data_IF_155913531175
#
_entry.id   IF_155913531175
#
_cell.length_a   1.000
_cell.length_b   1.000
_cell.length_c   1.000
_cell.angle_alpha   90.00
_cell.angle_beta   90.00
_cell.angle_gamma   90.00
#
_symmetry.space_group_name_H-M   'P 1'
#
loop_
_entity.id
_entity.type
_entity.pdbx_description
1 polymer ?
#
# COMPACT_ATOMS: atom_id res chain seq x y z
N UNK A 1 18.31 -22.25 -1.30
CA UNK A 1 18.57 -21.17 -0.18
C UNK A 1 17.21 -20.15 0.24
N UNK A 2 17.18 -19.95 1.64
CA UNK A 2 15.94 -19.51 1.79
C UNK A 2 16.27 -17.94 1.32
N UNK A 3 15.02 -17.27 0.65
CA UNK A 3 15.51 -15.93 0.28
C UNK A 3 15.92 -14.99 1.52
N UNK A 4 16.10 -13.68 1.32
CA UNK A 4 15.95 -12.83 2.28
C UNK A 4 15.12 -12.41 3.24
N UNK A 5 13.76 -13.43 2.75
CA UNK A 5 12.41 -13.74 3.92
C UNK A 5 11.66 -14.64 4.13
N UNK A 6 11.37 -14.91 5.22
CA UNK A 6 10.80 -15.69 5.36
C UNK A 6 9.55 -16.56 4.68
N UNK A 7 8.41 -15.36 4.33
CA UNK A 7 7.13 -15.93 4.14
C UNK A 7 7.03 -14.88 2.87
N UNK A 8 8.15 -14.00 2.45
CA UNK A 8 7.34 -13.47 1.34
C UNK A 8 8.29 -14.01 -0.25
N UNK A 9 7.61 -14.18 -1.13
CA UNK A 9 8.26 -14.52 -2.55
C UNK A 9 8.33 -13.90 -3.77
N UNK A 10 9.49 -13.06 -3.77
CA UNK A 10 10.16 -12.52 -4.67
C UNK A 10 9.84 -12.33 -6.41
N UNK A 11 8.86 -12.07 -6.87
CA UNK A 11 8.65 -12.14 -8.20
C UNK A 11 9.48 -11.78 -9.21
N UNK A 12 9.16 -12.31 -10.42
CA UNK A 12 10.41 -11.87 -11.71
C UNK A 12 10.26 -10.16 -11.60
N UNK A 13 10.89 -9.26 -12.17
CA UNK A 13 11.09 -7.98 -12.06
C UNK A 13 12.00 -7.31 -11.04
N UNK A 14 12.23 -5.73 -11.81
CA UNK A 14 12.81 -4.85 -10.89
C UNK A 14 12.60 -3.97 -9.78
N UNK A 15 13.48 -3.51 -9.14
CA UNK A 15 12.83 -2.80 -7.91
C UNK A 15 12.86 -1.11 -8.36
N UNK A 16 12.11 -0.56 -7.86
CA UNK A 16 11.94 0.94 -8.31
C UNK A 16 12.72 1.59 -7.18
N UNK A 17 14.24 2.20 -8.07
CA UNK A 17 15.15 2.93 -7.61
C UNK A 17 15.20 4.60 -7.03
N UNK A 18 15.76 5.05 -6.36
CA UNK A 18 15.80 6.67 -5.96
C UNK A 18 17.12 6.97 -6.41
N UNK A 19 17.05 7.73 -7.70
CA UNK A 19 18.27 8.64 -8.14
C UNK A 19 18.67 9.95 -6.73
N UNK A 20 20.04 10.16 -6.68
CA UNK A 20 20.43 11.15 -6.12
C UNK A 20 19.57 12.76 -6.07
N UNK A 21 19.10 12.96 -6.69
CA UNK A 21 18.30 13.89 -6.37
C UNK A 21 16.93 13.79 -6.14
N UNK A 22 16.74 12.58 -5.78
CA UNK A 22 15.35 12.19 -4.85
C UNK A 22 13.97 11.79 -6.49
N UNK A 23 14.20 11.76 -7.09
CA UNK A 23 13.21 11.28 -8.41
C UNK A 23 13.31 9.76 -8.45
N UNK A 24 12.35 9.44 -8.54
CA UNK A 24 11.87 7.65 -9.09
C UNK A 24 11.99 7.07 -10.42
N UNK A 25 13.45 6.36 -10.24
CA UNK A 25 13.43 5.36 -11.63
C UNK A 25 12.74 4.37 -11.57
N UNK A 26 11.16 4.01 -12.52
CA UNK A 26 10.73 2.60 -12.56
C UNK A 26 11.15 2.46 -13.78
N UNK A 27 11.40 1.17 -13.27
CA UNK A 27 11.93 -0.09 -14.54
C UNK A 27 10.62 -0.50 -15.73
N UNK A 28 10.76 -1.36 -16.58
CA UNK A 28 9.18 -1.48 -16.91
C UNK A 28 8.55 -2.19 -16.54
N UNK A 29 8.64 -3.32 -15.59
CA UNK A 29 8.54 -4.50 -14.89
C UNK A 29 8.68 -4.27 -13.08
N UNK A 30 8.34 -3.07 -12.80
CA UNK A 30 8.22 -3.01 -11.82
C UNK A 30 7.90 -3.98 -10.84
N UNK A 31 8.08 -4.20 -9.30
CA UNK A 31 7.99 -5.30 -8.40
C UNK A 31 7.51 -4.05 -7.23
N UNK A 32 6.17 -4.21 -7.20
CA UNK A 32 5.02 -3.66 -6.22
C UNK A 32 4.82 -4.46 -5.20
N UNK A 33 4.96 -3.91 -3.92
CA UNK A 33 4.27 -4.58 -2.56
C UNK A 33 2.76 -4.62 -2.69
N UNK A 34 1.99 -5.53 -2.15
CA UNK A 34 0.69 -5.90 -2.05
C UNK A 34 0.19 -6.13 -0.35
N UNK A 35 -0.36 -5.75 0.28
CA UNK A 35 -1.12 -6.14 1.25
C UNK A 35 -2.26 -6.42 1.18
N UNK A 36 -3.12 -7.53 1.16
CA UNK A 36 -4.38 -8.17 0.78
C UNK A 36 -5.28 -7.39 1.33
N UNK A 37 -4.89 -7.24 2.91
CA UNK A 37 -5.90 -6.55 3.56
C UNK A 37 -7.10 -7.86 4.54
N UNK A 38 -7.18 -7.28 5.51
CA UNK A 38 -8.56 -7.94 6.21
C UNK A 38 -10.15 -7.85 6.22
N UNK A 39 -11.38 -8.92 6.49
CA UNK A 39 -12.37 -8.47 6.44
C UNK A 39 -12.67 -7.90 4.50
N UNK A 40 -13.07 -7.59 3.90
CA UNK A 40 -13.33 -6.90 2.42
C UNK A 40 -12.32 -6.61 1.51
N UNK A 41 -10.81 -6.36 2.38
CA UNK A 41 -9.60 -6.35 1.63
C UNK A 41 -9.19 -7.25 0.40
N UNK A 42 -9.68 -8.60 0.21
CA UNK A 42 -9.59 -9.89 -0.54
C UNK A 42 -10.12 -9.29 -1.79
N UNK A 43 -11.53 -9.09 -1.57
CA UNK A 43 -12.71 -8.54 -2.90
C UNK A 43 -12.14 -7.46 -3.06
N UNK A 44 -11.83 -6.71 -2.11
CA UNK A 44 -11.27 -5.02 -3.19
C UNK A 44 -9.89 -5.36 -3.84
N UNK A 45 -9.09 -5.97 -3.28
CA UNK A 45 -7.68 -5.94 -3.93
C UNK A 45 -7.65 -7.17 -5.20
N UNK A 46 -8.43 -8.27 -4.93
CA UNK A 46 -8.62 -8.78 -6.30
C UNK A 46 -9.12 -8.06 -7.79
N UNK A 47 -10.04 -7.21 -7.71
CA UNK A 47 -10.71 -6.41 -8.65
C UNK A 47 -9.75 -5.39 -8.73
N UNK A 48 -8.53 -3.89 -7.76
CA UNK A 48 -7.90 -3.30 -7.61
C UNK A 48 -6.91 -3.93 -8.71
N UNK A 49 -6.51 -4.68 -9.08
CA UNK A 49 -5.32 -5.71 -9.46
C UNK A 49 -5.41 -5.85 -10.90
N UNK A 50 -6.80 -6.27 -10.48
CA UNK A 50 -7.47 -6.16 -12.53
C UNK A 50 -7.41 -5.10 -13.02
N UNK A 51 -8.07 -4.21 -12.30
CA UNK A 51 -8.30 -3.08 -12.81
C UNK A 51 -6.52 -2.17 -13.16
N UNK A 52 -5.85 -2.19 -12.32
CA UNK A 52 -4.78 -1.69 -12.51
C UNK A 52 -4.14 -2.46 -13.65
N UNK A 53 -3.55 -3.95 -14.01
CA UNK A 53 -3.28 -4.49 -14.71
C UNK A 53 -3.70 -4.10 -16.22
N UNK A 54 -4.90 -3.63 -16.08
CA UNK A 54 -5.61 -3.36 -17.10
C UNK A 54 -5.41 -1.85 -17.82
N UNK A 55 -5.96 -1.38 -16.75
CA UNK A 55 -5.05 -0.21 -17.19
C UNK A 55 -3.67 0.64 -17.76
N UNK A 56 -2.38 -0.47 -16.96
CA UNK A 56 -1.07 -0.16 -17.41
C UNK A 56 -1.06 -0.94 -18.64
N UNK A 57 -1.87 -2.40 -19.11
CA UNK A 57 -1.46 -2.55 -20.62
C UNK A 57 -1.99 -1.43 -21.26
N UNK A 58 -3.39 -0.65 -21.45
CA UNK A 58 -3.75 -0.19 -22.18
C UNK A 58 -3.15 1.05 -22.36
N UNK A 59 -2.38 2.16 -21.55
CA UNK A 59 -1.31 2.81 -21.85
C UNK A 59 -0.35 2.60 -21.94
N UNK A 60 0.42 1.64 -21.73
CA UNK A 60 1.98 1.32 -22.29
C UNK A 60 1.78 0.40 -23.38
N UNK A 61 0.59 -0.41 -24.01
CA UNK A 61 0.36 -1.57 -24.99
C UNK A 61 1.44 -2.37 -24.65
N UNK A 62 1.14 -3.13 -23.62
CA UNK A 62 1.85 -4.06 -22.95
C UNK A 62 3.24 -3.97 -22.89
N UNK A 63 4.01 -2.95 -23.30
CA UNK A 63 5.59 -3.12 -22.92
C UNK A 63 5.93 -2.29 -21.41
N UNK A 64 4.81 -2.43 -20.72
CA UNK A 64 4.77 -2.57 -19.23
C UNK A 64 4.04 -3.43 -18.81
N UNK A 65 4.59 -3.77 -17.49
CA UNK A 65 3.48 -4.64 -16.10
C UNK A 65 4.07 -4.11 -15.42
N UNK A 66 3.23 -4.70 -13.93
CA UNK A 66 3.47 -4.79 -12.79
C UNK A 66 3.53 -5.86 -11.80
N UNK A 67 4.80 -6.11 -11.00
CA UNK A 67 5.06 -7.91 -10.54
C UNK A 67 4.50 -7.19 -9.73
N UNK A 68 3.40 -8.39 -8.97
CA UNK A 68 2.95 -8.01 -7.72
C UNK A 68 3.90 -9.23 -6.70
N UNK A 69 4.16 -8.36 -5.62
CA UNK A 69 5.22 -9.15 -4.46
C UNK A 69 4.10 -8.93 -2.75
N UNK A 70 3.20 -10.13 -2.45
CA UNK A 70 2.56 -10.13 -1.37
C UNK A 70 3.33 -10.29 -0.53
N UNK A 71 2.86 -9.00 0.63
CA UNK A 71 3.53 -8.89 1.68
C UNK A 71 2.14 -8.99 2.92
N UNK A 72 2.78 -9.42 4.29
CA UNK A 72 1.56 -9.73 5.20
C UNK A 72 1.40 -8.96 6.28
N UNK A 73 0.23 -8.05 6.60
CA UNK A 73 -0.13 -7.41 7.68
C UNK A 73 -1.82 -7.71 8.06
N UNK A 74 -2.16 -7.68 9.35
CA UNK A 74 -3.09 -8.08 9.76
C UNK A 74 -3.53 -9.66 10.22
N UNK A 75 -4.67 -9.78 9.78
CA UNK A 75 -4.89 -11.01 10.50
C UNK A 75 -4.47 -12.61 9.79
N UNK A 76 -4.13 -12.34 8.20
CA UNK A 76 -3.49 -12.95 7.65
C UNK A 76 -2.46 -12.99 7.61
N UNK A 77 -1.50 -12.53 8.47
CA UNK A 77 -0.04 -12.18 8.97
C UNK A 77 -0.07 -13.54 10.00
N UNK A 78 -1.33 -13.09 10.99
CA UNK A 78 -1.22 -13.99 12.16
C UNK A 78 -1.57 -14.95 12.07
N UNK A 79 -2.28 -15.75 10.86
CA UNK A 79 -2.28 -16.66 10.50
C UNK A 79 -0.82 -17.52 9.82
N UNK A 80 -0.14 -16.50 9.21
CA UNK A 80 0.93 -17.28 8.34
C UNK A 80 2.13 -17.18 9.15
N UNK A 81 2.34 -15.94 10.03
CA UNK A 81 3.47 -15.79 10.35
C UNK A 81 3.62 -15.98 12.11
N UNK A 82 2.44 -16.02 12.17
CA UNK A 82 1.84 -15.62 13.84
C UNK A 82 2.43 -14.35 14.43
N UNK A 83 2.33 -13.51 13.81
CA UNK A 83 2.46 -11.90 13.91
C UNK A 83 1.75 -11.33 12.98
N UNK A 84 0.67 -10.16 13.75
CA UNK A 84 0.08 -9.38 12.97
C UNK A 84 0.57 -8.57 12.14
N UNK A 85 1.77 -8.07 12.69
CA UNK A 85 3.02 -7.08 11.78
C UNK A 85 4.49 -7.47 11.70
N UNK A 86 4.76 -8.71 11.28
CA UNK A 86 6.26 -9.47 10.85
C UNK A 86 7.14 -8.09 10.39
N UNK A 87 8.19 -8.45 10.86
CA UNK A 87 9.08 -7.34 10.62
C UNK A 87 9.77 -7.27 9.40
N UNK A 88 9.35 -8.53 8.69
CA UNK A 88 9.83 -8.61 7.32
C UNK A 88 9.16 -7.78 6.39
N UNK A 89 7.99 -7.69 6.58
CA UNK A 89 6.84 -7.37 5.67
C UNK A 89 7.15 -5.60 5.99
N UNK A 90 7.97 -5.52 7.07
CA UNK A 90 8.11 -3.91 7.10
C UNK A 90 9.52 -3.50 6.46
N UNK A 91 10.93 -5.16 5.94
CA UNK A 91 11.85 -4.54 5.72
C UNK A 91 11.75 -4.86 4.26
N UNK A 92 10.38 -5.71 3.68
CA UNK A 92 10.19 -5.87 2.75
C UNK A 92 9.71 -4.20 2.14
N UNK A 93 8.84 -3.62 2.24
CA UNK A 93 8.68 -2.06 2.03
C UNK A 93 9.66 -1.02 1.97
N UNK A 94 10.62 -1.18 2.97
CA UNK A 94 12.01 -0.53 3.08
C UNK A 94 12.45 -0.87 1.46
N UNK A 95 12.87 -2.12 1.11
CA UNK A 95 13.58 -3.08 0.38
C UNK A 95 12.90 -2.37 -1.20
N UNK A 96 12.02 -2.66 -1.55
CA UNK A 96 11.07 -1.88 -2.42
C UNK A 96 10.46 -0.91 -2.91
N UNK A 97 10.25 -0.04 -1.57
CA UNK A 97 10.05 1.29 -1.81
C UNK A 97 8.39 1.46 -1.52
N UNK A 98 7.89 1.14 -2.79
CA UNK A 98 6.95 0.78 -2.99
C UNK A 98 5.59 0.02 -2.94
N UNK A 99 4.21 -0.08 -1.83
CA UNK A 99 3.48 -0.71 -1.85
C UNK A 99 2.04 -0.32 -1.23
N UNK A 100 0.64 -1.02 -1.94
CA UNK A 100 -0.63 -0.75 -1.57
C UNK A 100 -1.17 -1.68 -0.81
N UNK A 101 -1.99 -1.35 0.33
CA UNK A 101 -2.80 -2.44 1.20
C UNK A 101 -4.22 -2.41 0.90
N UNK A 102 -5.01 -3.17 1.78
CA UNK A 102 -6.22 -3.14 1.82
C UNK A 102 -6.50 -2.97 3.39
N UNK A 103 -7.87 -2.97 3.77
CA UNK A 103 -8.07 -2.35 4.69
C UNK A 103 -7.17 -3.37 6.33
N UNK A 104 -7.29 -3.11 7.38
CA UNK A 104 -6.66 -3.79 8.32
C UNK A 104 -7.36 -3.61 10.05
N UNK A 105 -7.79 -5.12 10.29
CA UNK A 105 -8.51 -5.10 11.75
C UNK A 105 -6.77 -4.83 12.68
N UNK A 106 -7.31 -3.85 13.48
CA UNK A 106 -6.98 -3.51 15.02
C UNK A 106 -6.89 -4.74 16.25
N UNK A 107 -6.60 -6.29 16.49
CA UNK A 107 -7.15 -6.89 17.67
C UNK A 107 -7.85 -5.78 18.86
N UNK A 108 -8.65 -6.30 19.18
CA UNK A 108 -8.60 -5.63 20.80
C UNK A 108 -8.24 -6.08 21.57
N UNK A 109 -7.25 -4.96 22.68
CA UNK A 109 -6.23 -5.88 23.42
C UNK A 109 -4.35 -6.32 23.39
N UNK A 110 -4.10 -6.34 21.78
CA UNK A 110 -3.01 -6.17 21.47
C UNK A 110 -1.39 -5.64 21.94
N UNK A 111 -1.59 -4.74 22.73
CA UNK A 111 -1.15 -3.58 23.00
C UNK A 111 -0.09 -2.87 21.83
N UNK A 112 -0.95 -2.65 20.64
CA UNK A 112 -0.92 -1.74 19.99
C UNK A 112 -2.47 -0.89 19.58
N UNK A 113 -1.95 0.61 19.54
CA UNK A 113 -3.29 1.06 19.04
C UNK A 113 -3.99 1.33 17.98
N UNK A 114 -2.70 0.74 17.18
CA UNK A 114 -3.21 0.74 15.30
C UNK A 114 -2.69 0.13 14.77
N UNK A 115 -2.42 -0.98 14.16
CA UNK A 115 -1.47 -1.58 12.93
C UNK A 115 -1.32 -0.26 11.92
N UNK A 116 -2.04 0.35 11.38
CA UNK A 116 -1.84 1.69 10.54
C UNK A 116 -0.73 2.78 10.81
N UNK A 117 -1.42 2.77 12.10
CA UNK A 117 -0.37 3.69 13.00
C UNK A 117 1.44 2.79 13.20
N UNK A 118 1.48 1.74 13.51
CA UNK A 118 2.53 1.57 13.67
C UNK A 118 3.32 0.87 12.44
N UNK A 119 2.58 0.79 11.45
CA UNK A 119 3.18 1.07 9.80
C UNK A 119 4.26 2.11 10.06
N UNK A 120 3.39 3.18 9.85
CA UNK A 120 3.82 4.89 9.65
C UNK A 120 4.57 5.25 10.30
N UNK A 121 4.72 5.06 11.69
CA UNK A 121 5.72 5.48 12.38
C UNK A 121 7.48 4.38 12.17
N UNK A 122 7.06 3.23 11.89
CA UNK A 122 7.92 2.27 11.80
C UNK A 122 8.67 2.47 10.41
N UNK A 123 8.15 3.01 9.31
CA UNK A 123 8.29 3.53 8.13
C UNK A 123 8.48 4.52 7.94
N UNK A 124 8.49 5.91 8.93
CA UNK A 124 8.38 7.09 8.58
C UNK A 124 8.18 7.99 8.00
N UNK A 125 6.28 7.43 7.79
CA UNK A 125 6.08 7.35 6.45
C UNK A 125 5.11 9.28 7.14
N UNK A 126 5.79 10.27 7.42
CA UNK A 126 5.28 11.49 7.91
C UNK A 126 4.18 12.08 7.35
N UNK A 127 3.65 12.12 5.47
CA UNK A 127 2.74 12.82 5.59
C UNK A 127 1.57 11.77 4.43
N UNK A 128 0.63 12.10 5.12
CA UNK A 128 -1.05 11.41 4.79
C UNK A 128 -1.16 12.31 3.85
N UNK A 129 -1.33 12.01 2.89
CA UNK A 129 -1.66 12.74 1.62
C UNK A 129 -3.06 12.25 0.74
N UNK A 130 -3.98 13.35 1.14
CA UNK A 130 -5.63 13.05 1.00
C UNK A 130 -6.17 13.70 -0.53
N UNK A 131 -5.99 13.33 -1.37
CA UNK A 131 -6.99 14.09 -2.62
C UNK A 131 -8.04 13.55 -2.20
N UNK A 132 -9.26 15.12 -2.75
CA UNK A 132 -10.32 14.99 -2.49
C UNK A 132 -11.36 15.50 -3.34
N UNK A 133 -12.19 14.74 -4.48
CA UNK A 133 -11.83 15.33 -5.64
C UNK A 133 -13.89 14.76 -5.90
N UNK A 134 -14.91 15.19 -6.27
CA UNK A 134 -16.06 15.17 -6.50
C UNK A 134 -15.97 14.00 -7.83
N UNK A 135 -16.68 13.16 -8.00
CA UNK A 135 -17.34 12.18 -9.28
C UNK A 135 -18.37 12.49 -10.10
N UNK A 136 -19.00 12.67 -10.96
CA UNK A 136 -19.94 13.23 -11.78
C UNK A 136 -20.76 11.67 -11.52
N UNK A 137 -22.29 11.58 -10.98
CA UNK A 137 -22.75 11.05 -11.00
C UNK A 137 -23.01 10.30 -9.10
N UNK A 138 -21.69 10.72 -8.82
CA UNK A 138 -21.60 10.38 -7.32
C UNK A 138 -22.54 10.92 -6.21
N UNK A 139 -23.59 10.25 -5.52
CA UNK A 139 -24.87 11.29 -4.74
C UNK A 139 -24.20 12.00 -3.74
N UNK A 140 -24.57 13.16 -3.34
CA UNK A 140 -23.44 14.68 -2.42
C UNK A 140 -24.82 15.40 -1.84
N UNK A 141 -24.46 14.86 -0.19
CA UNK A 141 -25.03 15.69 0.56
C UNK A 141 -25.56 17.37 0.40
N UNK A 142 -24.44 18.06 -0.26
CA UNK A 142 -24.00 19.33 -0.97
C UNK A 142 -24.39 19.67 -1.71
N UNK A 143 -24.46 21.25 -1.62
CA UNK A 143 -25.40 22.17 -3.56
C UNK A 143 -23.98 21.78 -4.52
N UNK A 144 -22.88 22.01 -4.44
CA UNK A 144 -21.93 22.58 -5.35
C UNK A 144 -20.59 20.87 -4.69
N UNK A 145 -20.85 20.08 -4.99
CA UNK A 145 -20.24 19.07 -5.00
C UNK A 145 -18.36 19.33 -5.66
N UNK A 146 -19.38 19.46 -7.30
CA UNK A 146 -18.28 19.75 -8.16
C UNK A 146 -17.61 21.01 -8.08
N UNK A 147 -17.48 22.00 -7.11
CA UNK A 147 -16.36 22.47 -6.49
C UNK A 147 -15.09 21.82 -5.33
N UNK A 148 -15.59 20.47 -5.05
CA UNK A 148 -14.55 20.44 -4.73
C UNK A 148 -13.36 19.74 -5.34
N UNK A 149 -12.08 20.20 -5.26
CA UNK A 149 -10.96 19.95 -5.41
C UNK A 149 -9.86 20.18 -5.14
N UNK A 150 -9.28 19.04 -4.22
CA UNK A 150 -8.60 19.35 -3.03
C UNK A 150 -7.30 18.19 -2.79
N UNK A 151 -6.27 18.93 -2.18
CA UNK A 151 -5.14 17.97 -1.96
C UNK A 151 -4.86 18.65 -0.53
N UNK A 152 -5.16 16.95 0.60
CA UNK A 152 -4.92 17.42 2.09
C UNK A 152 -3.10 16.69 2.37
N UNK A 153 -2.53 17.61 2.84
CA UNK A 153 -1.20 17.04 3.34
C UNK A 153 -1.43 17.27 4.89
N UNK A 154 -1.50 15.96 5.73
CA UNK A 154 -1.64 15.81 7.00
C UNK A 154 -0.43 15.04 7.71
N UNK A 155 -0.04 15.92 8.55
CA UNK A 155 0.97 15.35 9.39
C UNK A 155 1.10 14.01 10.14
N UNK A 156 1.69 13.02 10.08
CA UNK A 156 0.94 11.91 10.33
C UNK A 156 2.12 10.72 11.42
N UNK A 157 3.10 11.12 12.23
CA UNK A 157 3.87 10.80 12.58
C UNK A 157 4.12 11.62 14.32
N UNK A 158 3.63 12.64 14.36
CA UNK A 158 3.53 13.25 15.63
C UNK A 158 2.18 13.66 16.15
N UNK A 159 1.64 14.68 17.17
CA UNK A 159 0.40 14.93 17.57
C UNK A 159 -0.04 14.18 18.68
N UNK A 160 -1.26 14.35 18.93
CA UNK A 160 -1.82 13.49 20.28
C UNK A 160 -2.21 11.76 19.53
N UNK A 161 -1.08 11.54 18.57
CA UNK A 161 -1.28 10.80 17.97
C UNK A 161 -0.04 9.65 18.18
N UNK A 162 1.42 10.46 18.64
CA UNK A 162 1.98 9.86 18.81
C UNK A 162 2.45 8.76 20.25
#
# INVERSE_FOLDING_TARGET
>A
MSGPYEHITIPEGDKISTASDGTLETPDTPIVGFIEGDGIGPDIWKTSQHLFDSAVKHCYGGKRTVSWMEIFAGERANDVTGSYLPDETIQAIKDFGVAIKGPLTTPVGGGFRSLNVALRQKLDLYSCVRPVRHFPGVPSPVKHPDWVDMVIFRENVEDVYA
#
